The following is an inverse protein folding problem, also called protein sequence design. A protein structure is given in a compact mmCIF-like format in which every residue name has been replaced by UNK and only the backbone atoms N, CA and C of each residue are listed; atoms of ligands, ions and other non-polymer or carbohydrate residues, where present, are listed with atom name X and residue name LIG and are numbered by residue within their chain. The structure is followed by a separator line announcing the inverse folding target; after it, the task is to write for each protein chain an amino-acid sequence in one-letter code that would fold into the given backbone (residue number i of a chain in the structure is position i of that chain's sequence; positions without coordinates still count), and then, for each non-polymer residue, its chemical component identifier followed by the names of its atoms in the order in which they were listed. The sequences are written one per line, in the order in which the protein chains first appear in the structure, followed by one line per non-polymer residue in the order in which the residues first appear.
data_IF_189812985359
#
_entry.id   IF_189812985359
#
_cell.length_a   1.000
_cell.length_b   1.000
_cell.length_c   1.000
_cell.angle_alpha   90.00
_cell.angle_beta   90.00
_cell.angle_gamma   90.00
#
_symmetry.space_group_name_H-M   'P 1'
#
loop_
_entity.id
_entity.type
_entity.pdbx_description
1 polymer ?
#
# COMPACT_ATOMS: atom_id res chain seq x y z
N UNK A 1 5.77 -49.05 -7.09
CA UNK A 1 4.36 -48.64 -6.39
C UNK A 1 4.04 -48.38 -5.35
N UNK A 2 5.30 -49.72 -4.05
CA UNK A 2 4.76 -49.47 -2.61
C UNK A 2 5.31 -47.90 -1.96
N UNK A 3 6.17 -47.25 -2.50
CA UNK A 3 6.61 -46.00 -2.47
C UNK A 3 6.38 -44.56 -2.22
N UNK A 4 5.30 -44.65 -3.72
CA UNK A 4 4.57 -43.90 -3.57
C UNK A 4 3.16 -43.67 -2.87
N UNK A 5 2.92 -45.02 -2.24
CA UNK A 5 1.59 -45.21 -1.49
C UNK A 5 1.71 -44.52 0.22
N UNK A 6 2.94 -45.10 0.37
CA UNK A 6 3.21 -44.42 1.60
C UNK A 6 3.69 -42.77 2.13
N UNK A 7 4.00 -42.07 0.83
CA UNK A 7 3.51 -40.74 0.93
C UNK A 7 2.59 -40.14 0.89
N UNK A 8 1.79 -40.63 -0.05
CA UNK A 8 0.10 -40.45 0.10
C UNK A 8 -0.44 -40.66 1.31
N UNK A 9 -0.18 -41.95 2.19
CA UNK A 9 -1.09 -42.01 3.61
C UNK A 9 -0.25 -41.05 4.39
N UNK A 10 1.58 -40.57 4.74
CA UNK A 10 1.80 -39.83 5.74
C UNK A 10 1.42 -37.86 4.92
N UNK A 11 0.76 -37.86 3.64
CA UNK A 11 0.23 -36.52 3.65
C UNK A 11 -1.00 -35.98 4.38
N UNK A 12 -1.86 -37.19 4.30
CA UNK A 12 -3.30 -37.71 4.60
C UNK A 12 -3.39 -37.09 6.19
N UNK A 13 -2.31 -37.89 6.82
CA UNK A 13 -2.42 -37.54 8.34
C UNK A 13 -2.08 -36.18 8.65
N UNK A 14 -1.21 -35.61 8.41
CA UNK A 14 -0.83 -34.24 8.72
C UNK A 14 -2.20 -32.97 8.52
N UNK A 15 -2.98 -33.24 7.24
CA UNK A 15 -4.56 -32.52 6.91
C UNK A 15 -5.53 -32.88 8.23
N UNK A 16 -5.53 -33.97 9.22
CA UNK A 16 -6.39 -34.37 10.16
C UNK A 16 -6.04 -33.93 11.41
N UNK A 17 -5.07 -32.94 11.56
CA UNK A 17 -4.79 -32.25 12.38
C UNK A 17 -5.42 -31.35 12.58
N UNK A 18 -5.35 -30.88 11.80
CA UNK A 18 -6.08 -28.91 11.11
C UNK A 18 -7.58 -29.15 11.99
N UNK A 19 -8.13 -29.73 12.16
CA UNK A 19 -9.63 -30.11 12.58
C UNK A 19 -10.18 -30.77 13.59
N UNK A 20 -8.59 -30.91 14.39
CA UNK A 20 -9.30 -31.42 15.62
C UNK A 20 -9.39 -30.12 16.96
N UNK A 21 -9.55 -29.27 16.40
CA UNK A 21 -9.15 -27.97 17.47
C UNK A 21 -10.58 -27.35 17.69
N UNK A 22 -11.22 -28.02 17.56
CA UNK A 22 -12.60 -27.61 18.04
C UNK A 22 -13.74 -28.47 19.08
N UNK A 23 -12.83 -28.03 20.22
CA UNK A 23 -13.52 -28.60 21.71
C UNK A 23 -14.44 -27.50 21.84
N UNK A 24 -15.73 -28.59 21.86
CA UNK A 24 -16.96 -28.17 22.09
C UNK A 24 -17.03 -27.67 23.78
N UNK A 25 -16.66 -26.44 24.45
CA UNK A 25 -17.17 -25.85 25.14
C UNK A 25 -18.41 -25.89 25.11
N UNK A 26 -19.31 -26.49 26.41
CA UNK A 26 -20.50 -26.87 26.86
C UNK A 26 -20.60 -25.28 27.56
N UNK A 27 -21.74 -24.63 27.22
CA UNK A 27 -22.15 -23.23 28.05
C UNK A 27 -22.66 -23.04 29.40
N UNK A 28 -22.74 -24.48 29.68
CA UNK A 28 -22.76 -24.48 30.80
C UNK A 28 -21.89 -23.85 32.34
N UNK A 29 -20.51 -23.91 31.62
CA UNK A 29 -19.14 -23.91 32.30
C UNK A 29 -18.51 -22.14 31.80
N UNK A 30 -19.43 -21.72 30.75
CA UNK A 30 -19.35 -20.21 30.65
C UNK A 30 -19.97 -19.61 31.40
N UNK A 31 -21.05 -19.69 31.77
CA UNK A 31 -22.53 -18.89 32.39
C UNK A 31 -21.33 -18.97 34.24
N UNK A 32 -20.85 -19.95 34.53
CA UNK A 32 -20.57 -20.03 36.20
C UNK A 32 -19.62 -19.03 36.27
N UNK A 33 -18.72 -19.06 35.23
CA UNK A 33 -16.94 -18.71 35.38
C UNK A 33 -17.63 -16.74 35.21
N UNK A 34 -18.47 -16.56 34.65
CA UNK A 34 -18.70 -15.03 34.22
C UNK A 34 -19.61 -14.73 35.83
N UNK A 35 -20.57 -15.16 36.27
CA UNK A 35 -21.28 -15.34 37.96
C UNK A 35 -19.85 -14.94 38.77
N UNK A 36 -19.03 -15.71 38.89
CA UNK A 36 -17.83 -16.02 40.01
C UNK A 36 -16.63 -14.23 39.54
N UNK A 37 -16.68 -13.93 38.74
CA UNK A 37 -16.00 -13.27 38.23
C UNK A 37 -16.50 -11.63 38.07
N UNK A 38 -17.75 -11.65 38.29
CA UNK A 38 -18.50 -10.44 38.82
C UNK A 38 -18.85 -10.02 39.75
N UNK A 39 -18.92 -11.08 41.08
CA UNK A 39 -18.42 -11.14 42.31
C UNK A 39 -17.74 -10.42 43.30
N UNK A 40 -16.52 -10.84 42.29
CA UNK A 40 -14.81 -10.30 42.82
C UNK A 40 -14.72 -9.07 42.30
N UNK A 41 -15.56 -8.24 40.64
CA UNK A 41 -14.96 -7.43 40.23
C UNK A 41 -16.11 -6.29 41.33
N UNK A 42 -16.83 -6.34 41.94
CA UNK A 42 -17.57 -5.70 42.95
C UNK A 42 -16.90 -4.77 43.95
N UNK A 43 -15.31 -4.78 44.37
CA UNK A 43 -14.74 -4.49 44.72
C UNK A 43 -13.47 -4.06 44.70
N UNK A 44 -13.45 -3.43 43.19
CA UNK A 44 -12.71 -2.59 42.40
C UNK A 44 -13.30 -2.12 41.17
N UNK A 45 -14.16 -0.61 41.94
CA UNK A 45 -15.06 0.33 40.56
C UNK A 45 -13.86 0.63 40.49
N UNK A 46 -13.13 0.44 39.69
CA UNK A 46 -12.20 1.49 38.42
C UNK A 46 -13.42 2.52 38.25
N UNK A 47 -12.97 3.46 38.10
CA UNK A 47 -13.83 4.59 37.91
C UNK A 47 -14.51 4.23 36.03
N UNK A 48 -15.51 4.35 35.37
CA UNK A 48 -15.51 4.24 33.91
C UNK A 48 -14.26 4.84 33.19
N UNK A 49 -14.02 4.38 32.50
CA UNK A 49 -13.21 4.87 31.41
C UNK A 49 -14.14 5.91 31.10
N UNK A 50 -13.39 7.07 30.41
CA UNK A 50 -14.11 8.74 29.96
C UNK A 50 -14.47 7.78 28.32
N UNK A 51 -15.63 7.49 28.61
CA UNK A 51 -16.36 7.08 26.81
C UNK A 51 -16.26 7.61 25.83
N UNK A 52 -16.49 9.18 26.50
CA UNK A 52 -16.92 10.67 25.46
C UNK A 52 -15.35 10.47 25.02
N UNK A 53 -14.41 10.44 25.73
CA UNK A 53 -12.90 11.38 25.13
C UNK A 53 -12.36 9.97 24.42
N UNK A 54 -12.84 8.92 24.10
CA UNK A 54 -12.17 7.72 23.46
C UNK A 54 -13.04 7.43 22.48
N UNK A 55 -14.13 7.88 22.06
CA UNK A 55 -14.67 8.55 20.77
C UNK A 55 -14.71 9.24 20.22
N UNK A 56 -14.52 10.48 20.95
CA UNK A 56 -14.05 11.86 20.45
C UNK A 56 -12.38 11.71 19.54
N UNK A 57 -11.19 10.64 20.12
CA UNK A 57 -10.20 9.97 19.48
C UNK A 57 -10.24 9.23 18.22
N UNK A 58 -11.89 8.09 18.67
CA UNK A 58 -11.81 7.74 17.64
C UNK A 58 -12.29 8.36 16.30
N UNK A 59 -13.37 9.35 16.59
CA UNK A 59 -13.70 10.12 15.65
C UNK A 59 -12.74 11.13 14.82
N UNK A 60 -11.79 11.41 15.97
CA UNK A 60 -10.19 12.26 14.90
C UNK A 60 -9.28 11.33 14.03
N UNK A 61 -9.44 10.00 14.81
CA UNK A 61 -8.64 9.43 13.78
C UNK A 61 -9.10 8.87 12.41
N UNK A 62 -10.67 8.20 12.57
CA UNK A 62 -11.28 8.22 11.27
C UNK A 62 -11.35 9.57 9.90
N UNK A 63 -11.41 10.37 10.99
CA UNK A 63 -11.63 12.02 9.38
C UNK A 63 -9.99 12.15 9.34
N UNK A 64 -8.79 11.62 10.13
CA UNK A 64 -7.31 11.68 9.51
C UNK A 64 -7.36 10.64 8.97
N UNK A 65 -8.03 9.71 8.55
CA UNK A 65 -7.60 8.34 7.55
C UNK A 65 -8.52 8.87 6.42
N UNK A 66 -9.66 9.38 6.22
CA UNK A 66 -10.74 9.77 5.32
C UNK A 66 -9.61 10.52 4.95
N UNK A 67 -9.78 12.26 5.50
CA UNK A 67 -8.71 13.31 4.75
C UNK A 67 -7.06 12.64 4.28
N UNK A 68 -6.61 11.69 4.76
CA UNK A 68 -5.11 11.38 4.15
C UNK A 68 -5.92 10.68 2.37
N UNK A 69 -6.78 9.79 2.85
CA UNK A 69 -6.98 9.16 1.57
C UNK A 69 -7.59 9.79 0.74
N UNK A 70 -8.61 11.20 0.75
CA UNK A 70 -8.79 12.02 -0.55
C UNK A 70 -7.07 12.32 -0.68
N UNK A 71 -6.72 13.21 -0.17
CA UNK A 71 -5.72 13.60 -0.56
C UNK A 71 -4.55 12.94 -1.15
N UNK A 72 -4.41 11.59 -1.05
CA UNK A 72 -3.54 10.74 -1.92
C UNK A 72 -4.42 10.18 -2.81
N UNK A 73 -5.88 9.83 -2.95
CA UNK A 73 -6.49 9.40 -4.12
C UNK A 73 -6.00 11.26 -5.33
N UNK A 74 -6.22 12.36 -4.88
CA UNK A 74 -5.63 13.46 -5.93
C UNK A 74 -4.20 13.39 -5.89
N UNK A 75 -3.12 12.91 -5.43
CA UNK A 75 -2.47 13.11 -5.80
C UNK A 75 -1.32 11.56 -6.90
N UNK A 76 -2.48 10.84 -6.63
CA UNK A 76 -2.86 9.50 -7.77
C UNK A 76 -3.06 9.76 -8.94
N UNK A 77 -4.09 10.25 -8.69
CA UNK A 77 -4.57 11.14 -10.13
C UNK A 77 -3.77 12.07 -10.91
N UNK A 78 -3.14 12.99 -10.45
CA UNK A 78 -1.98 13.77 -10.97
C UNK A 78 -0.37 12.98 -11.08
N UNK A 79 -0.05 12.23 -10.63
CA UNK A 79 1.10 11.48 -10.59
C UNK A 79 0.52 10.56 -11.98
N UNK A 80 -0.56 10.18 -12.11
CA UNK A 80 -0.88 9.18 -13.54
C UNK A 80 -0.94 10.05 -14.59
N UNK A 81 -1.62 11.19 -14.28
CA UNK A 81 -1.38 12.42 -15.38
C UNK A 81 -0.32 12.32 -16.20
N UNK A 82 0.99 13.07 -15.23
CA UNK A 82 2.07 13.24 -15.26
C UNK A 82 2.92 12.31 -16.46
N UNK A 83 2.85 11.10 -15.63
CA UNK A 83 3.59 9.78 -16.39
C UNK A 83 2.90 9.53 -17.45
N UNK A 84 1.40 9.91 -18.11
CA UNK A 84 0.78 9.85 -19.05
C UNK A 84 1.44 10.71 -20.05
N UNK A 85 1.31 11.90 -19.34
CA UNK A 85 2.38 13.06 -20.62
C UNK A 85 3.66 12.80 -20.53
N UNK A 86 4.20 12.14 -20.18
CA UNK A 86 5.57 11.90 -20.33
C UNK A 86 6.03 10.92 -21.28
N UNK A 87 4.90 10.07 -21.48
CA UNK A 87 5.05 8.80 -22.09
C UNK A 87 5.46 9.09 -23.84
N UNK A 88 5.01 9.80 -24.43
CA UNK A 88 5.29 10.19 -25.84
C UNK A 88 6.87 10.35 -25.99
N UNK A 89 7.80 11.38 -25.14
CA UNK A 89 9.23 11.26 -24.94
C UNK A 89 9.95 10.26 -24.67
N UNK A 90 9.82 9.25 -24.04
CA UNK A 90 10.66 8.11 -23.42
C UNK A 90 10.20 6.70 -24.28
N UNK A 91 8.80 6.71 -24.60
CA UNK A 91 8.14 5.46 -25.48
C UNK A 91 8.37 5.31 -27.01
N UNK A 92 8.25 6.69 -27.30
CA UNK A 92 7.99 7.20 -29.21
C UNK A 92 9.20 6.86 -29.49
N UNK A 93 8.96 6.45 -30.89
CA UNK A 93 9.77 6.48 -31.76
C UNK A 93 9.86 7.34 -33.02
N UNK A 94 10.83 8.33 -32.71
CA UNK A 94 10.85 9.88 -34.12
C UNK A 94 10.29 10.78 -34.03
N UNK A 95 9.16 10.53 -33.59
CA UNK A 95 8.06 11.69 -33.97
C UNK A 95 7.65 11.89 -32.29
N UNK A 96 8.58 12.60 -31.59
CA UNK A 96 8.28 13.36 -30.07
C UNK A 96 7.71 14.45 -30.61
N UNK A 97 6.59 14.51 -29.81
CA UNK A 97 6.00 16.50 -29.69
C UNK A 97 6.18 17.15 -28.39
N UNK A 98 6.58 16.33 -27.51
CA UNK A 98 7.07 16.66 -26.10
C UNK A 98 8.55 17.46 -26.17
N UNK A 99 9.05 18.60 -26.07
CA UNK A 99 10.32 18.82 -26.19
C UNK A 99 11.15 18.67 -24.20
N UNK A 100 12.41 18.40 -24.24
CA UNK A 100 13.69 18.36 -23.61
C UNK A 100 13.04 19.27 -21.88
N UNK A 101 13.00 20.45 -22.45
CA UNK A 101 12.47 21.54 -21.25
C UNK A 101 10.86 21.20 -20.50
N UNK A 102 10.21 20.57 -21.47
CA UNK A 102 8.60 20.15 -20.90
C UNK A 102 8.91 18.61 -20.36
N UNK A 103 9.77 17.89 -21.01
CA UNK A 103 9.85 17.14 -20.35
C UNK A 103 10.57 16.67 -18.72
N UNK A 104 11.22 17.59 -18.67
CA UNK A 104 11.86 17.92 -17.56
C UNK A 104 10.95 18.53 -16.06
N UNK A 105 10.39 19.48 -16.55
CA UNK A 105 9.53 19.93 -15.89
C UNK A 105 8.25 18.90 -15.41
N UNK A 106 7.88 18.13 -16.31
CA UNK A 106 7.03 17.55 -15.74
C UNK A 106 7.66 16.20 -15.01
N UNK A 107 8.54 15.58 -14.80
CA UNK A 107 9.50 15.01 -14.22
C UNK A 107 9.62 15.22 -12.68
N UNK A 108 10.10 16.94 -12.76
CA UNK A 108 10.09 17.46 -11.46
C UNK A 108 9.19 18.16 -10.41
N UNK A 109 7.70 18.24 -11.33
CA UNK A 109 6.61 18.41 -10.83
C UNK A 109 6.24 17.09 -9.85
N UNK A 110 6.46 16.13 -10.74
CA UNK A 110 6.02 14.42 -10.43
C UNK A 110 6.89 13.79 -9.06
N UNK A 111 8.10 14.59 -9.35
CA UNK A 111 9.05 14.18 -7.80
C UNK A 111 8.56 15.29 -6.82
N UNK A 112 8.35 16.39 -7.10
CA UNK A 112 8.01 17.15 -6.09
C UNK A 112 6.77 16.75 -4.90
N UNK A 113 5.78 16.08 -6.08
CA UNK A 113 4.18 15.22 -5.35
C UNK A 113 5.00 14.39 -5.10
N UNK A 114 5.59 13.06 -5.10
CA UNK A 114 5.91 12.54 -4.67
C UNK A 114 6.89 12.09 -3.59
N UNK A 115 7.62 12.94 -3.49
CA UNK A 115 8.59 13.56 -1.90
C UNK A 115 7.78 14.03 -0.94
N UNK A 116 6.44 14.63 -1.41
CA UNK A 116 5.50 15.77 -0.01
C UNK A 116 4.77 14.45 -0.28
N UNK A 117 3.99 13.59 -0.56
CA UNK A 117 3.02 12.16 0.04
C UNK A 117 4.49 11.44 0.61
N UNK A 118 5.55 11.37 0.52
CA UNK A 118 6.53 10.26 1.57
C UNK A 118 7.07 11.16 2.74
N UNK A 119 7.30 12.45 2.50
CA UNK A 119 7.33 13.21 3.89
C UNK A 119 5.61 13.18 5.13
N UNK A 120 5.10 13.47 4.03
CA UNK A 120 3.40 13.21 5.27
C UNK A 120 3.53 12.32 6.39
N UNK A 121 3.25 12.84 7.32
CA UNK A 121 2.72 11.62 8.22
C UNK A 121 1.41 10.70 7.93
N UNK A 122 1.97 9.07 7.50
CA UNK A 122 1.22 8.40 7.35
C UNK A 122 0.15 7.96 8.04
N UNK A 123 -0.89 7.47 7.91
CA UNK A 123 -1.87 6.42 8.91
C UNK A 123 -0.90 4.82 8.37
N UNK A 124 -1.61 4.17 9.46
CA UNK A 124 -1.00 2.69 9.78
C UNK A 124 -1.70 1.76 8.58
N UNK A 125 -2.56 2.42 8.58
CA UNK A 125 -3.47 1.51 7.08
C UNK A 125 -3.03 1.95 5.80
N UNK A 126 -2.50 3.21 5.77
CA UNK A 126 -1.57 3.56 4.27
C UNK A 126 0.38 3.14 4.39
N UNK A 127 0.28 2.44 5.30
CA UNK A 127 2.06 2.01 5.53
C UNK A 127 2.66 0.81 4.55
N UNK A 128 1.74 0.25 4.11
CA UNK A 128 1.67 -0.67 2.87
C UNK A 128 1.60 0.19 1.44
N UNK A 129 1.06 1.27 1.29
CA UNK A 129 1.25 1.90 0.27
C UNK A 129 1.98 2.64 -0.09
N UNK A 130 2.96 3.28 1.50
CA UNK A 130 3.58 3.65 1.16
C UNK A 130 5.08 3.11 0.89
N UNK A 131 5.09 2.03 1.65
CA UNK A 131 6.38 1.41 1.01
C UNK A 131 6.66 0.89 -0.82
N UNK A 132 4.97 0.84 -1.23
CA UNK A 132 4.84 0.80 -2.37
C UNK A 132 6.03 2.27 -3.37
N UNK A 133 5.08 2.99 -2.94
CA UNK A 133 5.10 4.73 -3.26
C UNK A 133 7.06 5.05 -2.92
N UNK A 134 7.80 4.27 -2.34
CA UNK A 134 9.09 4.02 -2.34
C UNK A 134 9.98 3.38 -3.08
N UNK A 135 9.48 2.70 -4.14
CA UNK A 135 9.65 1.89 -5.05
C UNK A 135 9.38 3.20 -6.25
N UNK A 136 8.42 3.66 -6.30
CA UNK A 136 8.26 4.74 -7.62
C UNK A 136 8.96 5.87 -7.56
N UNK A 137 9.32 6.14 -6.53
CA UNK A 137 10.23 7.33 -6.25
C UNK A 137 12.14 6.72 -6.29
N UNK A 138 12.35 5.70 -6.04
CA UNK A 138 13.67 4.98 -6.75
C UNK A 138 13.55 5.49 -8.59
N UNK A 139 12.57 4.52 -8.79
CA UNK A 139 12.46 4.61 -10.89
C UNK A 139 12.10 6.14 -10.97
N UNK A 140 11.45 7.06 -10.29
CA UNK A 140 11.45 8.48 -10.98
C UNK A 140 12.95 8.74 -10.97
N UNK A 141 13.80 8.85 -9.44
CA UNK A 141 15.12 9.38 -9.25
C UNK A 141 16.21 8.75 -10.73
N UNK A 142 16.06 7.31 -10.94
CA UNK A 142 16.58 6.57 -12.25
C UNK A 142 16.13 7.66 -13.08
N UNK A 143 14.97 7.66 -13.40
CA UNK A 143 14.23 8.19 -14.77
C UNK A 143 15.27 9.65 -15.09
N UNK A 144 15.39 10.59 -14.10
CA UNK A 144 15.62 11.71 -13.83
C UNK A 144 17.06 11.82 -14.32
N UNK A 145 17.15 10.66 -13.25
CA UNK A 145 19.10 11.22 -13.54
C UNK A 145 19.44 10.49 -15.20
N UNK A 146 18.97 9.42 -15.90
CA UNK A 146 19.23 8.85 -17.21
C UNK A 146 18.79 9.95 -18.08
N UNK A 147 17.61 10.30 -18.13
CA UNK A 147 17.38 12.19 -18.83
C UNK A 147 18.20 12.01 -19.21
N UNK A 148 18.82 13.45 -18.12
CA UNK A 148 20.06 13.96 -18.17
C UNK A 148 21.13 13.15 -19.29
N UNK A 149 21.97 12.34 -18.90
CA UNK A 149 22.34 11.26 -19.79
C UNK A 149 21.95 10.87 -21.08
N UNK A 150 20.77 10.89 -21.37
CA UNK A 150 19.79 10.76 -22.56
C UNK A 150 20.30 12.15 -23.66
N UNK A 151 19.74 13.04 -22.57
CA UNK A 151 20.13 14.46 -23.32
C UNK A 151 21.28 15.32 -23.63
N UNK A 152 22.47 14.62 -22.95
CA UNK A 152 23.89 14.81 -23.02
C UNK A 152 24.63 13.83 -24.04
N UNK A 153 24.22 12.50 -24.05
CA UNK A 153 24.49 11.75 -24.91
C UNK A 153 23.50 10.62 -25.63
N UNK A 154 22.46 11.32 -26.62
CA UNK A 154 21.70 10.31 -27.13
C UNK A 154 21.58 9.29 -28.10
N UNK A 155 22.12 7.98 -27.38
CA UNK A 155 22.39 6.56 -27.57
C UNK A 155 21.31 6.27 -28.24
N UNK A 156 21.45 4.81 -28.55
CA UNK A 156 20.21 4.01 -28.67
C UNK A 156 20.14 3.02 -27.22
N UNK A 157 21.67 2.85 -26.34
CA UNK A 157 21.39 2.19 -24.90
C UNK A 157 20.97 3.00 -24.20
N UNK A 158 21.15 4.59 -24.32
CA UNK A 158 20.96 5.25 -23.47
C UNK A 158 19.00 5.64 -23.37
N UNK A 159 18.62 5.60 -24.52
CA UNK A 159 16.86 5.33 -25.12
C UNK A 159 16.42 4.76 -23.99
N UNK A 160 16.78 3.10 -24.68
CA UNK A 160 16.87 1.91 -23.91
C UNK A 160 16.57 1.66 -22.23
N UNK A 161 17.57 2.26 -22.04
CA UNK A 161 17.48 2.25 -20.14
C UNK A 161 16.95 3.27 -19.69
N UNK A 162 16.72 3.96 -19.95
CA UNK A 162 15.65 5.34 -19.54
C UNK A 162 14.36 4.76 -19.76
N UNK A 163 13.64 4.07 -20.97
CA UNK A 163 12.75 3.63 -21.63
C UNK A 163 12.25 2.46 -20.31
N UNK A 164 13.43 1.84 -19.99
CA UNK A 164 13.15 0.71 -19.15
C UNK A 164 12.40 1.11 -17.69
N UNK A 165 13.51 2.19 -17.06
CA UNK A 165 12.92 2.60 -15.57
C UNK A 165 11.65 3.45 -16.05
N UNK A 166 11.60 4.12 -16.76
CA UNK A 166 10.42 5.05 -17.10
C UNK A 166 8.88 4.33 -16.83
N UNK A 167 9.09 2.69 -17.96
CA UNK A 167 7.92 1.70 -18.20
C UNK A 167 7.42 1.68 -16.45
N UNK A 168 8.81 0.74 -15.83
CA UNK A 168 9.02 0.42 -14.07
C UNK A 168 8.26 1.57 -12.95
N UNK A 169 8.39 2.94 -13.57
CA UNK A 169 7.81 3.63 -12.44
C UNK A 169 6.88 3.72 -12.96
N UNK A 170 5.68 3.76 -13.90
CA UNK A 170 4.43 3.17 -14.64
C UNK A 170 3.67 2.01 -13.89
N UNK A 171 4.91 0.97 -13.89
CA UNK A 171 4.36 -0.16 -13.43
C UNK A 171 4.25 0.11 -11.82
N UNK A 172 5.22 0.63 -11.22
CA UNK A 172 4.99 1.07 -9.74
C UNK A 172 3.99 2.10 -9.36
N UNK A 173 3.38 2.73 -10.06
CA UNK A 173 2.60 3.83 -9.53
C UNK A 173 1.33 3.08 -9.90
N UNK A 174 0.52 1.91 -10.41
CA UNK A 174 -0.31 0.87 -10.66
C UNK A 174 -0.40 0.15 -9.33
N UNK A 175 1.05 -0.63 -9.16
CA UNK A 175 0.55 -1.31 -8.11
C UNK A 175 0.45 0.31 -6.57
N UNK A 176 1.31 0.84 -6.67
CA UNK A 176 0.75 1.99 -5.57
C UNK A 176 -0.97 2.40 -5.43
N UNK A 177 -1.26 2.15 -6.64
CA UNK A 177 -2.80 2.78 -7.15
C UNK A 177 -3.45 1.48 -6.42
N UNK A 178 -3.52 -0.08 -6.58
CA UNK A 178 -4.11 -1.11 -6.32
C UNK A 178 -4.06 -1.03 -5.18
N UNK A 179 -2.11 -1.09 -4.05
CA UNK A 179 -2.39 -1.00 -2.52
C UNK A 179 -3.49 0.00 -2.07
N UNK A 180 -2.98 1.23 -2.98
CA UNK A 180 -4.39 2.21 -2.46
C UNK A 180 -5.83 1.72 -2.25
N UNK A 181 -6.03 1.33 -3.58
CA UNK A 181 -7.98 0.99 -3.64
C UNK A 181 -8.05 -0.33 -2.40
N UNK A 182 -6.93 -1.13 -2.01
CA UNK A 182 -7.37 -2.32 -1.00
C UNK A 182 -7.14 -1.25 0.40
N UNK A 183 -6.99 -0.50 0.69
CA UNK A 183 -6.91 0.46 1.74
C UNK A 183 -8.13 0.85 1.77
N UNK A 184 -8.74 1.42 0.63
CA UNK A 184 -9.86 2.25 0.69
C UNK A 184 -10.99 0.87 1.18
N UNK A 185 -11.02 -0.46 0.46
CA UNK A 185 -11.99 -1.03 0.63
C UNK A 185 -11.82 -1.88 2.18
N UNK A 186 -10.78 -2.10 2.91
CA UNK A 186 -10.70 -2.66 3.93
C UNK A 186 -10.75 -1.77 5.34
N UNK A 187 -11.27 -0.35 4.73
CA UNK A 187 -11.41 0.62 5.66
C UNK A 187 -12.94 1.15 5.69
N UNK A 188 -13.64 0.72 4.25
CA UNK A 188 -15.52 1.21 4.08
C UNK A 188 -15.57 2.63 3.69
N UNK A 189 -13.83 2.79 2.53
CA UNK A 189 -13.85 4.24 2.01
C UNK A 189 -14.51 4.11 0.70
N UNK A 190 -14.97 3.00 0.41
CA UNK A 190 -15.53 3.32 -1.43
C UNK A 190 -16.99 3.09 -1.05
#
# INVERSE_FOLDING_TARGET
MKRRFTLFILLMTTIGFIFSGCQQTTEEQVANDIIAQEHDRAKMVTPPSNTKVQQQQQNTLEDYVTEYADHFGYYLMEAAHELEALAPFYRGGQTVRMNEPEARERLRELHAWTKSMLVKDTPSEFQGVRNVLESLEIELNTVTNLHDELVSNPTSGNRARTKVHFENAVSNLKQVERAYLTVLDNEGLY
#
